data_IF_830558064503
#
_entry.id   IF_830558064503
#
_cell.length_a   1.000
_cell.length_b   1.000
_cell.length_c   1.000
_cell.angle_alpha   90.00
_cell.angle_beta   90.00
_cell.angle_gamma   90.00
#
_symmetry.space_group_name_H-M   'P 1'
#
loop_
_entity.id
_entity.type
_entity.pdbx_description
1 polymer ?
#
# COMPACT_ATOMS: atom_id res chain seq x y z
N UNK A 1 -14.15 -3.37 0.74
CA UNK A 1 -13.62 -2.20 0.38
C UNK A 1 -12.16 -2.44 -0.57
N UNK A 2 -11.39 -1.22 -1.39
CA UNK A 2 -10.77 -1.55 -2.64
C UNK A 2 -9.22 -1.04 -1.78
N UNK A 3 -8.44 -1.96 -2.03
CA UNK A 3 -6.92 -1.58 -1.49
C UNK A 3 -5.34 -1.42 -2.25
N UNK A 4 -5.23 -0.38 -2.76
CA UNK A 4 -4.21 0.00 -3.17
C UNK A 4 -2.79 0.24 -2.13
N UNK A 5 -1.73 -0.67 -3.02
CA UNK A 5 -0.36 -1.08 -1.74
C UNK A 5 0.73 -0.74 -1.98
N UNK A 6 1.52 -0.38 -1.28
CA UNK A 6 3.09 -0.33 -1.43
C UNK A 6 3.78 -1.01 -0.70
N UNK A 7 4.53 -2.24 -1.34
CA UNK A 7 5.53 -3.54 -0.25
C UNK A 7 6.61 -2.56 -0.23
N UNK A 8 7.64 -3.00 0.92
CA UNK A 8 8.87 -2.67 0.53
C UNK A 8 9.78 -2.72 2.05
N UNK A 9 10.65 -2.99 2.04
CA UNK A 9 11.75 -3.17 3.22
C UNK A 9 11.89 -1.64 3.57
N UNK A 10 12.23 -1.56 5.19
CA UNK A 10 12.73 -0.07 5.63
C UNK A 10 13.44 0.59 4.56
N UNK A 11 13.63 1.98 4.53
CA UNK A 11 14.30 2.63 3.64
C UNK A 11 13.95 2.46 1.98
N UNK A 12 13.24 2.22 1.66
CA UNK A 12 12.26 1.87 0.20
C UNK A 12 11.88 2.88 -0.44
N UNK A 13 11.88 4.41 0.47
CA UNK A 13 11.07 5.26 0.46
C UNK A 13 9.25 5.47 -0.03
N UNK A 14 9.19 4.03 0.71
CA UNK A 14 7.26 3.99 0.84
C UNK A 14 7.13 5.26 1.00
N UNK A 15 6.92 5.58 2.29
CA UNK A 15 6.65 7.12 2.58
C UNK A 15 6.51 7.92 1.64
N UNK A 16 7.63 8.63 1.45
CA UNK A 16 7.76 9.68 0.31
C UNK A 16 7.15 9.62 -0.94
N UNK A 17 6.67 8.14 -1.25
CA UNK A 17 6.10 7.89 -2.52
C UNK A 17 4.51 7.94 -1.98
N UNK A 18 4.16 7.55 -1.09
CA UNK A 18 3.07 7.79 -0.83
C UNK A 18 2.45 9.33 -0.56
N UNK A 19 3.51 9.93 0.45
CA UNK A 19 3.31 11.76 -0.21
C UNK A 19 3.02 12.29 -1.61
N UNK A 20 4.33 11.73 -2.50
CA UNK A 20 3.85 12.07 -3.80
C UNK A 20 2.67 11.72 -4.39
N UNK A 21 1.83 10.60 -4.33
CA UNK A 21 0.99 10.33 -4.86
C UNK A 21 -0.25 10.66 -4.46
N UNK A 22 -0.28 11.00 -2.79
CA UNK A 22 -1.50 11.29 -2.17
C UNK A 22 -2.10 12.58 -1.63
N UNK A 23 -0.31 13.66 -1.41
CA UNK A 23 -0.52 14.66 -0.57
C UNK A 23 -0.46 14.15 0.80
N UNK A 24 -0.83 13.30 1.55
CA UNK A 24 -0.97 13.32 2.83
C UNK A 24 0.54 12.98 3.77
N UNK A 25 0.11 13.76 4.55
CA UNK A 25 1.77 13.62 5.54
C UNK A 25 2.04 12.45 6.09
N UNK A 26 0.71 11.80 7.10
CA UNK A 26 0.86 10.68 7.67
C UNK A 26 -0.18 10.03 7.64
N UNK A 27 -1.61 10.36 7.85
CA UNK A 27 -2.73 9.47 7.36
C UNK A 27 -4.23 10.79 7.13
N UNK A 28 -4.99 10.76 5.86
CA UNK A 28 -5.77 10.96 5.68
C UNK A 28 -6.70 10.75 4.81
N UNK A 29 -8.02 11.53 4.72
CA UNK A 29 -8.78 11.00 3.52
C UNK A 29 -8.33 12.19 2.27
N UNK A 30 -8.26 12.13 1.08
CA UNK A 30 -7.80 12.81 0.00
C UNK A 30 -8.77 12.25 -1.15
N UNK A 31 -9.31 13.30 -2.33
CA UNK A 31 -9.79 13.13 -3.65
C UNK A 31 -8.80 12.65 -4.65
N UNK A 32 -8.54 11.85 -5.43
CA UNK A 32 -7.64 11.45 -6.16
C UNK A 32 -8.12 11.53 -7.49
N UNK A 33 -7.59 11.93 -8.51
CA UNK A 33 -8.18 12.09 -9.63
C UNK A 33 -7.80 10.76 -10.25
N UNK A 34 -8.63 10.15 -11.32
CA UNK A 34 -8.41 8.97 -11.92
C UNK A 34 -8.24 9.31 -13.56
N UNK A 35 -7.44 8.25 -14.23
CA UNK A 35 -6.98 8.87 -15.62
C UNK A 35 -7.70 8.42 -16.85
N UNK A 36 -9.02 8.05 -15.96
CA UNK A 36 -10.09 7.83 -17.06
C UNK A 36 -11.49 9.08 -17.16
N UNK A 37 -10.62 10.36 -16.03
CA UNK A 37 -11.85 10.94 -15.55
C UNK A 37 -12.51 10.82 -14.01
N UNK A 38 -12.92 12.04 -13.58
CA UNK A 38 -13.67 11.41 -12.54
C UNK A 38 -12.47 11.69 -11.01
N UNK A 39 -13.00 11.75 -9.79
CA UNK A 39 -11.99 11.45 -8.80
C UNK A 39 -12.76 10.64 -7.83
N UNK A 40 -11.84 10.07 -7.06
CA UNK A 40 -12.06 8.89 -5.61
C UNK A 40 -11.51 9.62 -4.79
N UNK A 41 -12.56 8.85 -3.88
CA UNK A 41 -12.52 9.24 -2.22
C UNK A 41 -11.42 8.02 -2.08
N UNK A 42 -9.84 8.09 -1.66
CA UNK A 42 -9.04 7.65 -0.58
C UNK A 42 -9.04 7.87 0.87
N UNK A 43 -8.70 7.07 1.46
CA UNK A 43 -8.37 7.22 3.03
C UNK A 43 -6.53 6.69 2.77
N UNK A 44 -5.55 7.36 2.76
CA UNK A 44 -4.05 7.05 3.02
C UNK A 44 -3.39 7.14 4.36
N UNK A 45 -2.73 5.85 4.29
CA UNK A 45 -2.01 5.38 5.72
C UNK A 45 -0.49 5.45 5.06
N UNK A 46 0.34 6.84 5.22
CA UNK A 46 1.48 7.05 4.40
C UNK A 46 2.96 5.91 5.06
N UNK A 47 2.55 5.92 6.89
CA UNK A 47 3.65 4.65 7.22
C UNK A 47 3.22 3.39 6.93
N UNK A 48 4.21 2.34 6.92
CA UNK A 48 3.89 0.98 6.75
C UNK A 48 3.01 0.39 8.10
N UNK A 49 2.14 -0.13 8.37
CA UNK A 49 1.08 -0.30 9.50
C UNK A 49 2.09 -1.10 10.51
N UNK A 50 2.80 -2.23 10.07
CA UNK A 50 3.86 -2.79 10.79
C UNK A 50 4.53 -1.65 11.51
N UNK A 51 5.31 -0.30 11.27
CA UNK A 51 6.21 0.45 11.58
C UNK A 51 5.28 0.95 12.75
N UNK A 52 3.92 1.83 12.62
CA UNK A 52 3.22 1.76 13.42
C UNK A 52 2.41 0.87 14.61
N UNK A 53 3.09 -0.17 14.55
CA UNK A 53 2.19 -1.53 15.46
C UNK A 53 0.67 -1.62 15.35
N UNK A 54 0.26 -1.68 13.72
CA UNK A 54 -0.92 -1.82 13.43
C UNK A 54 -1.72 -3.10 13.15
N UNK A 55 -2.07 -3.72 14.08
CA UNK A 55 -3.05 -5.06 13.62
C UNK A 55 -3.73 -4.94 12.52
N UNK A 56 -3.89 -5.78 12.03
CA UNK A 56 -4.85 -5.93 10.67
C UNK A 56 -6.60 -5.53 11.05
N UNK A 57 -7.00 -6.26 12.53
CA UNK A 57 -8.07 -5.54 12.49
C UNK A 57 -8.06 -4.11 13.20
N UNK A 58 -7.32 -3.32 13.71
CA UNK A 58 -7.54 -2.45 14.22
C UNK A 58 -7.30 -1.47 12.72
N UNK A 59 -6.94 -1.75 12.08
CA UNK A 59 -6.45 -0.74 10.40
C UNK A 59 -8.12 -0.95 10.08
N UNK A 60 -8.66 -2.20 9.72
CA UNK A 60 -9.62 -2.16 9.42
C UNK A 60 -10.99 -1.48 9.65
N UNK A 61 -11.05 -1.71 11.28
CA UNK A 61 -11.91 -0.41 11.83
C UNK A 61 -11.66 1.17 11.70
N UNK A 62 -10.22 1.21 11.89
CA UNK A 62 -9.95 2.52 11.22
C UNK A 62 -10.63 3.32 9.59
N UNK A 63 -10.33 2.43 8.89
CA UNK A 63 -10.64 2.63 7.80
C UNK A 63 -11.47 2.57 7.44
N UNK A 64 -12.79 1.95 8.16
CA UNK A 64 -14.72 1.59 8.11
C UNK A 64 -15.07 3.34 8.69
N UNK A 65 -14.20 3.52 10.05
CA UNK A 65 -14.42 4.91 9.88
C UNK A 65 -14.03 5.96 9.26
N UNK A 66 -13.00 6.07 8.90
CA UNK A 66 -13.01 6.98 7.30
C UNK A 66 -13.98 7.22 5.97
N UNK A 67 -15.33 5.91 6.43
CA UNK A 67 -16.10 6.35 5.33
C UNK A 67 -15.23 6.06 3.89
N UNK A 68 -14.47 5.78 3.72
CA UNK A 68 -14.21 5.73 2.34
C UNK A 68 -13.54 4.20 2.04
N UNK A 69 -14.63 3.82 0.50
CA UNK A 69 -14.36 2.41 0.06
C UNK A 69 -12.84 2.16 -0.27
N UNK A 70 -12.36 3.27 -0.49
CA UNK A 70 -10.62 3.10 -1.62
C UNK A 70 -10.21 3.49 -0.38
N UNK A 71 -8.66 2.53 -0.07
CA UNK A 71 -7.59 2.56 1.26
C UNK A 71 -6.49 2.50 0.15
N UNK A 72 -5.30 3.18 0.31
CA UNK A 72 -3.90 3.27 0.13
C UNK A 72 -2.78 3.35 1.16
N UNK A 73 -2.19 2.32 1.75
CA UNK A 73 -0.95 1.87 2.50
C UNK A 73 0.28 1.38 2.04
N UNK A 74 1.08 1.17 3.25
CA UNK A 74 2.44 0.80 2.97
C UNK A 74 2.30 -0.42 3.81
N UNK A 75 3.19 -1.68 3.47
CA UNK A 75 3.45 -2.70 3.99
C UNK A 75 5.19 -3.23 4.21
N UNK A 76 5.88 -4.10 5.16
CA UNK A 76 6.54 -4.54 5.08
C UNK A 76 7.23 -5.81 4.13
N UNK A 77 7.58 -6.42 3.38
CA UNK A 77 7.57 -7.36 2.85
C UNK A 77 7.72 -8.77 3.82
N UNK A 78 8.18 -8.71 5.04
CA UNK A 78 8.92 -9.22 6.11
C UNK A 78 8.09 -8.80 7.73
N UNK A 79 7.62 -9.66 8.34
CA UNK A 79 7.47 -9.25 9.95
C UNK A 79 8.59 -8.36 10.59
N UNK A 80 7.50 -7.41 11.55
CA UNK A 80 8.31 -6.54 12.33
C UNK A 80 9.30 -7.64 13.38
N UNK A 81 10.43 -6.95 13.50
CA UNK A 81 11.68 -8.01 14.07
C UNK A 81 11.73 -7.92 15.21
N UNK A 82 10.40 -7.24 16.11
CA UNK A 82 10.45 -7.16 17.45
C UNK A 82 9.37 -7.71 18.11
N UNK A 83 8.23 -8.28 16.77
CA UNK A 83 6.92 -9.06 17.23
C UNK A 83 6.85 -9.40 16.04
N UNK A 84 7.26 -10.97 15.40
CA UNK A 84 6.73 -11.25 14.20
C UNK A 84 5.32 -11.72 14.16
N UNK A 85 4.99 -12.41 15.37
CA UNK A 85 3.37 -12.52 15.22
C UNK A 85 2.50 -11.78 15.18
N UNK A 86 2.62 -10.73 15.79
CA UNK A 86 1.50 -9.61 15.82
C UNK A 86 1.54 -8.54 14.84
N UNK A 87 2.78 -8.79 14.12
CA UNK A 87 2.80 -7.68 13.11
C UNK A 87 3.52 -8.51 12.12
N UNK A 88 2.94 -9.33 11.60
CA UNK A 88 3.62 -10.15 10.26
C UNK A 88 3.65 -9.82 9.33
N UNK A 89 4.09 -10.45 7.69
CA UNK A 89 4.88 -9.50 6.40
C UNK A 89 3.97 -9.05 6.15
N UNK A 90 3.62 -8.70 4.76
CA UNK A 90 2.87 -8.58 3.84
C UNK A 90 1.88 -9.48 3.14
N UNK A 91 2.18 -10.16 2.74
CA UNK A 91 1.94 -11.72 2.92
C UNK A 91 0.91 -12.04 3.44
N UNK A 92 0.48 -11.74 4.97
CA UNK A 92 -0.29 -12.26 6.10
C UNK A 92 -1.11 -11.28 5.82
N UNK A 93 -0.87 -9.94 6.36
CA UNK A 93 -2.28 -9.15 6.19
C UNK A 93 -2.81 -8.87 4.85
N UNK A 94 -2.22 -9.10 4.15
CA UNK A 94 -3.12 -8.71 2.56
C UNK A 94 -4.14 -10.18 2.38
N UNK A 95 -3.82 -11.60 3.13
CA UNK A 95 -4.52 -12.63 3.36
C UNK A 95 -5.74 -12.37 4.35
N UNK A 96 -5.67 -12.02 5.40
CA UNK A 96 -6.67 -11.66 6.09
C UNK A 96 -7.38 -10.21 5.81
N UNK A 97 -6.84 -9.46 4.80
CA UNK A 97 -7.87 -8.53 4.74
C UNK A 97 -8.54 -9.13 3.27
N UNK A 98 -7.81 -10.21 2.55
CA UNK A 98 -8.57 -10.36 1.72
C UNK A 98 -9.70 -11.48 1.97
N UNK A 99 -9.43 -12.09 3.35
CA UNK A 99 -10.28 -12.74 3.80
C UNK A 99 -11.42 -12.13 4.64
N UNK A 100 -11.10 -11.23 4.86
CA UNK A 100 -12.53 -9.75 5.47
C UNK A 100 -13.16 -9.31 3.98
N UNK A 101 -12.94 -9.61 3.15
CA UNK A 101 -13.57 -9.34 1.78
C UNK A 101 -13.41 -7.93 1.64
N UNK A 102 -11.72 -7.83 1.49
CA UNK A 102 -11.15 -6.52 0.86
C UNK A 102 -10.87 -6.98 -0.41
N UNK A 103 -11.19 -6.14 -1.55
CA UNK A 103 -10.75 -6.09 -3.23
C UNK A 103 -9.13 -5.82 -3.12
N UNK A 104 -8.09 -6.07 -3.68
CA UNK A 104 -7.06 -5.95 -3.88
C UNK A 104 -6.69 -5.50 -5.20
N UNK A 105 -6.69 -4.29 -5.33
CA UNK A 105 -6.99 -3.66 -6.47
C UNK A 105 -5.40 -3.67 -7.08
N UNK A 106 -4.38 -3.32 -7.02
CA UNK A 106 -3.69 -3.03 -7.20
C UNK A 106 -2.17 -3.02 -6.11
N UNK A 107 -1.20 -3.49 -6.46
CA UNK A 107 0.30 -3.62 -5.82
C UNK A 107 0.87 -3.27 -6.30
N UNK A 108 2.02 -2.81 -5.96
CA UNK A 108 3.58 -1.92 -5.98
C UNK A 108 4.76 -2.31 -5.00
N UNK A 109 5.62 -3.26 -5.33
CA UNK A 109 6.86 -3.90 -4.97
C UNK A 109 7.79 -3.01 -5.15
N UNK A 110 8.57 -2.29 -3.97
CA UNK A 110 9.56 -1.17 -3.87
C UNK A 110 11.14 -2.46 -3.68
N UNK A 111 12.50 -1.80 -4.31
CA UNK A 111 13.19 -2.70 -3.97
C UNK A 111 13.76 -3.95 -4.53
N UNK A 112 14.69 -4.73 -4.64
CA UNK A 112 15.10 -5.57 -4.75
C UNK A 112 14.65 -7.29 -4.25
N UNK A 113 13.60 -6.96 -2.92
CA UNK A 113 13.62 -7.92 -2.44
C UNK A 113 13.01 -8.96 -2.87
N UNK A 114 12.90 -10.38 -2.33
CA UNK A 114 11.93 -11.55 -2.67
C UNK A 114 10.40 -11.26 -1.68
N UNK A 115 9.33 -11.47 -2.63
CA UNK A 115 8.14 -10.97 -1.78
C UNK A 115 7.15 -12.33 -2.90
N UNK A 116 6.46 -13.01 -1.95
CA UNK A 116 5.59 -13.97 -2.65
C UNK A 116 4.37 -13.68 -2.47
N UNK A 117 3.39 -13.07 -3.15
CA UNK A 117 2.14 -12.58 -2.98
C UNK A 117 1.19 -14.03 -2.49
N UNK A 118 -0.18 -13.36 -1.91
CA UNK A 118 -0.83 -14.19 -1.55
C UNK A 118 -1.52 -14.73 -2.35
N UNK A 119 -2.74 -15.84 -2.70
CA UNK A 119 -3.35 -16.07 -3.05
C UNK A 119 -4.01 -15.41 -3.59
N UNK A 120 -5.09 -14.52 -2.85
CA UNK A 120 -5.82 -13.67 -3.22
C UNK A 120 -5.40 -12.26 -4.12
N UNK A 121 -3.95 -12.62 -4.91
CA UNK A 121 -3.37 -11.70 -5.84
C UNK A 121 -2.78 -12.26 -7.13
N UNK A 122 -3.07 -13.90 -7.15
CA UNK A 122 -2.93 -14.64 -7.92
C UNK A 122 -3.61 -14.35 -9.52
N UNK A 123 -2.50 -14.22 -10.37
CA UNK A 123 -2.57 -13.59 -11.70
C UNK A 123 -3.15 -12.34 -12.01
N UNK A 124 -2.91 -11.40 -10.96
CA UNK A 124 -3.02 -9.69 -10.73
C UNK A 124 -1.72 -9.69 -11.18
N UNK A 125 -1.77 -8.49 -12.02
CA UNK A 125 -0.82 -7.84 -12.32
C UNK A 125 -0.07 -6.93 -11.28
N UNK A 126 1.16 -7.01 -10.70
CA UNK A 126 1.91 -6.63 -9.84
C UNK A 126 3.36 -5.44 -10.42
N UNK A 127 3.36 -4.48 -10.03
CA UNK A 127 4.54 -3.30 -10.09
C UNK A 127 5.96 -3.30 -9.42
N UNK A 128 6.69 -3.91 -10.24
CA UNK A 128 8.12 -3.84 -9.30
C UNK A 128 8.80 -3.09 -9.68
N UNK A 129 9.46 -2.25 -8.89
CA UNK A 129 10.44 -1.26 -8.83
C UNK A 129 11.67 -1.30 -8.16
N UNK A 130 12.52 -2.56 -8.57
CA UNK A 130 13.69 -2.57 -7.95
C UNK A 130 14.84 -1.64 -7.73
N UNK A 131 14.68 -0.73 -8.58
CA UNK A 131 15.39 0.67 -8.67
C UNK A 131 14.98 1.60 -7.82
N UNK A 132 14.08 1.60 -7.60
CA UNK A 132 13.22 2.58 -6.33
C UNK A 132 14.45 3.69 -5.64
N UNK A 133 15.37 2.99 -5.56
CA UNK A 133 16.67 4.21 -4.49
C UNK A 133 17.70 4.52 -5.84
N UNK A 134 17.54 4.15 -6.41
CA UNK A 134 18.60 4.70 -7.57
C UNK A 134 17.74 5.78 -8.85
N UNK A 135 16.59 5.69 -8.73
CA UNK A 135 15.87 6.49 -9.88
C UNK A 135 15.14 7.75 -9.14
N UNK A 136 15.08 9.10 -9.72
CA UNK A 136 14.21 10.41 -9.25
C UNK A 136 12.93 9.64 -8.41
N UNK A 137 12.52 10.20 -7.60
CA UNK A 137 11.06 10.04 -6.68
C UNK A 137 10.18 10.16 -7.67
N UNK A 138 9.74 11.28 -8.41
CA UNK A 138 9.13 11.18 -9.09
C UNK A 138 8.57 10.68 -10.63
N UNK A 139 9.71 9.87 -11.07
CA UNK A 139 9.87 8.84 -11.83
C UNK A 139 9.21 7.56 -11.16
N UNK A 140 9.32 6.89 -10.13
CA UNK A 140 8.63 6.11 -9.25
C UNK A 140 7.24 6.16 -8.63
N UNK A 141 7.24 7.73 -8.37
CA UNK A 141 5.54 8.15 -8.32
C UNK A 141 5.09 7.61 -9.82
N UNK A 142 5.39 8.68 -10.86
CA UNK A 142 4.65 8.38 -11.92
C UNK A 142 3.84 7.24 -12.53
N UNK A 143 5.64 6.19 -12.37
CA UNK A 143 5.23 4.75 -12.32
C UNK A 143 4.02 4.32 -11.88
N UNK A 144 3.69 4.47 -10.38
CA UNK A 144 2.77 3.89 -9.43
C UNK A 144 1.51 4.69 -9.94
N UNK A 145 1.10 5.81 -10.33
CA UNK A 145 -0.10 6.67 -10.47
C UNK A 145 -0.50 6.12 -11.71
N UNK A 146 0.34 5.31 -12.57
CA UNK A 146 -0.22 4.81 -14.30
C UNK A 146 -0.68 3.34 -13.92
N UNK A 147 0.61 2.68 -12.97
CA UNK A 147 -0.12 1.36 -12.22
C UNK A 147 -1.40 0.97 -11.83
N UNK A 148 -2.07 2.18 -10.77
CA UNK A 148 -3.08 2.36 -10.15
C UNK A 148 -4.20 3.46 -10.59
N UNK A 149 -3.88 3.74 -12.32
CA UNK A 149 -5.16 4.28 -12.66
C UNK A 149 -5.43 5.93 -12.25
N UNK A 150 -4.51 6.71 -11.49
CA UNK A 150 -4.24 7.91 -10.96
C UNK A 150 -3.59 8.85 -11.83
N UNK A 151 -4.36 10.21 -12.04
CA UNK A 151 -3.53 11.08 -12.58
C UNK A 151 -2.60 11.93 -11.38
#
# INVERSE_FOLDING_TARGET
MQAHVLIGNPHTRKSSLLRCLTGCFNRNVRDIALAQGGAVRVYARVAALQESRTEVADFMTEVVRSRCEHTVFALWPEAHPGDPERWPGATAYLQHLADAGWRLQRVAVLGAHPWTPPKALAGRELLRLPEVLSQPVNLSAQRIRQHFGWL
#
